data_IF_519874958323
#
_entry.id   IF_519874958323
#
_cell.length_a   1.000
_cell.length_b   1.000
_cell.length_c   1.000
_cell.angle_alpha   90.00
_cell.angle_beta   90.00
_cell.angle_gamma   90.00
#
_symmetry.space_group_name_H-M   'P 1'
#
loop_
_entity.id
_entity.type
_entity.pdbx_description
1 polymer ?
#
# COMPACT_ATOMS: atom_id res chain seq x y z
N UNK A 1 24.27 -3.31 6.16
CA UNK A 1 23.12 -2.34 7.22
C UNK A 1 23.41 -1.70 5.37
N UNK A 2 22.57 -1.44 4.40
CA UNK A 2 22.40 -0.77 2.88
C UNK A 2 21.71 0.62 3.88
N UNK A 3 22.62 1.73 3.42
CA UNK A 3 21.31 3.27 3.26
C UNK A 3 20.73 3.68 2.50
N UNK A 4 19.34 3.51 3.46
CA UNK A 4 18.12 4.15 2.35
C UNK A 4 18.21 6.15 1.60
N UNK A 5 18.48 5.22 0.46
CA UNK A 5 18.08 6.78 -0.06
C UNK A 5 16.82 7.10 -0.79
N UNK A 6 16.23 8.00 -0.36
CA UNK A 6 15.16 8.74 -1.12
C UNK A 6 16.08 9.87 -2.12
N UNK A 7 16.02 9.52 -3.49
CA UNK A 7 17.03 10.40 -4.46
C UNK A 7 16.10 11.43 -4.40
N UNK A 8 16.16 12.64 -3.61
CA UNK A 8 15.57 13.97 -4.22
C UNK A 8 16.87 14.53 -4.26
N UNK A 9 17.45 15.44 -4.79
CA UNK A 9 18.56 16.26 -5.25
C UNK A 9 18.00 17.88 -4.72
N UNK A 10 18.05 18.40 -3.46
CA UNK A 10 18.03 19.40 -3.39
C UNK A 10 18.73 20.69 -3.55
N UNK A 11 18.36 21.17 -4.71
CA UNK A 11 19.27 22.36 -4.82
C UNK A 11 18.82 23.53 -3.96
N UNK A 12 20.05 23.77 -2.73
CA UNK A 12 20.44 24.63 -2.09
C UNK A 12 21.47 26.17 -3.10
N UNK A 13 20.15 26.90 -3.35
CA UNK A 13 20.43 28.04 -4.14
C UNK A 13 21.06 29.29 -3.43
N UNK A 14 22.47 28.97 -3.56
CA UNK A 14 23.25 30.00 -3.14
C UNK A 14 24.69 30.78 -4.12
N UNK A 15 23.90 31.84 -4.63
CA UNK A 15 25.06 32.68 -5.99
C UNK A 15 26.31 32.03 -5.87
N UNK A 16 26.62 32.52 -6.90
CA UNK A 16 27.33 33.09 -8.11
C UNK A 16 28.72 32.23 -9.29
N UNK A 17 28.09 32.54 -9.89
CA UNK A 17 29.46 32.43 -11.48
C UNK A 17 30.46 31.61 -11.68
N UNK A 18 30.99 30.72 -12.16
CA UNK A 18 30.84 31.15 -13.87
C UNK A 18 31.36 29.49 -14.38
N UNK A 19 31.06 30.01 -15.93
CA UNK A 19 31.66 28.78 -16.53
C UNK A 19 32.50 27.78 -16.90
N UNK A 20 31.63 26.62 -17.25
CA UNK A 20 32.18 26.09 -18.55
C UNK A 20 31.68 24.23 -18.64
N UNK A 21 31.18 23.75 -19.33
CA UNK A 21 31.76 22.68 -20.34
C UNK A 21 30.30 21.73 -19.82
N UNK A 22 29.01 21.87 -21.02
CA UNK A 22 27.76 20.62 -20.66
C UNK A 22 28.62 19.57 -21.32
N UNK A 23 28.25 18.50 -20.24
CA UNK A 23 27.35 16.80 -20.80
C UNK A 23 27.16 16.75 -19.51
N UNK A 24 25.87 17.04 -19.67
CA UNK A 24 24.92 16.01 -18.60
C UNK A 24 23.61 15.95 -19.09
N UNK A 25 23.03 15.09 -19.52
CA UNK A 25 21.68 14.49 -20.28
C UNK A 25 21.20 14.10 -19.01
N UNK A 26 20.54 14.87 -18.50
CA UNK A 26 19.34 15.32 -17.03
C UNK A 26 18.08 15.43 -17.87
N UNK A 27 17.47 14.40 -18.33
CA UNK A 27 16.17 14.13 -18.64
C UNK A 27 15.03 15.09 -17.92
N UNK A 28 15.10 16.22 -18.33
CA UNK A 28 14.20 17.49 -17.75
C UNK A 28 12.84 16.73 -17.74
N UNK A 29 11.98 16.65 -16.82
CA UNK A 29 10.61 16.50 -17.08
C UNK A 29 9.87 17.74 -17.29
N UNK A 30 9.24 17.79 -18.15
CA UNK A 30 8.85 19.11 -19.06
C UNK A 30 6.98 18.81 -18.76
N UNK A 31 6.53 18.11 -17.66
CA UNK A 31 5.20 17.99 -17.60
C UNK A 31 4.57 19.08 -16.30
N UNK A 32 3.93 20.05 -16.75
CA UNK A 32 3.18 20.63 -15.77
C UNK A 32 2.41 20.00 -14.73
N UNK A 33 2.28 20.61 -13.65
CA UNK A 33 1.56 20.11 -12.20
C UNK A 33 -0.59 19.41 -12.90
N UNK A 34 -0.65 19.87 -14.21
CA UNK A 34 -2.11 19.72 -14.78
C UNK A 34 -2.17 18.02 -15.87
N UNK A 35 -0.71 17.52 -15.60
CA UNK A 35 -0.15 16.63 -16.87
C UNK A 35 0.37 15.10 -16.34
N UNK A 36 -0.50 15.14 -15.33
CA UNK A 36 -0.68 13.40 -14.47
C UNK A 36 -1.67 12.85 -15.13
N UNK A 37 -1.38 12.09 -16.46
CA UNK A 37 -2.41 10.98 -16.43
C UNK A 37 -2.43 9.67 -15.10
N UNK A 38 -3.69 9.62 -14.70
CA UNK A 38 -4.07 8.84 -13.93
C UNK A 38 -4.29 6.69 -14.50
N UNK A 39 -3.32 6.52 -13.66
CA UNK A 39 -3.39 4.82 -14.23
C UNK A 39 -4.83 4.24 -13.36
N UNK A 40 -5.40 3.54 -15.08
CA UNK A 40 -6.95 3.74 -14.95
C UNK A 40 -7.17 2.04 -13.95
N UNK A 41 -8.60 2.28 -13.46
CA UNK A 41 -8.68 1.31 -12.82
C UNK A 41 -9.45 -0.31 -13.63
N UNK A 42 -8.74 -1.21 -13.04
CA UNK A 42 -8.51 -2.45 -13.79
C UNK A 42 -8.76 -3.83 -12.47
N UNK A 43 -9.98 -4.80 -13.16
CA UNK A 43 -10.04 -5.91 -12.31
C UNK A 43 -9.00 -6.83 -13.17
N UNK A 44 -8.03 -7.51 -12.07
CA UNK A 44 -7.40 -8.79 -12.93
C UNK A 44 -7.89 -9.96 -11.90
N UNK A 45 -8.13 -10.64 -12.93
CA UNK A 45 -8.63 -12.27 -12.80
C UNK A 45 -7.40 -13.23 -12.99
N UNK A 46 -7.41 -14.16 -11.80
CA UNK A 46 -6.68 -15.22 -11.99
C UNK A 46 -6.99 -16.16 -12.77
N UNK A 47 -5.75 -16.27 -13.78
CA UNK A 47 -6.18 -17.19 -15.00
C UNK A 47 -5.85 -18.40 -14.64
N UNK A 48 -6.93 -19.57 -15.52
CA UNK A 48 -7.38 -21.21 -14.87
C UNK A 48 -6.19 -21.80 -15.49
N UNK A 49 -5.01 -21.99 -15.61
CA UNK A 49 -4.04 -22.56 -15.79
C UNK A 49 -3.10 -22.35 -15.05
N UNK A 50 -2.73 -22.66 -13.81
CA UNK A 50 -1.69 -23.08 -12.69
C UNK A 50 -0.29 -22.79 -12.98
N UNK A 51 0.35 -21.59 -13.12
CA UNK A 51 2.16 -21.07 -12.81
C UNK A 51 2.57 -21.67 -14.06
N UNK A 52 3.78 -20.33 -14.10
CA UNK A 52 5.01 -20.36 -14.93
C UNK A 52 5.71 -21.09 -13.27
N UNK A 53 6.49 -22.06 -13.51
CA UNK A 53 7.02 -22.96 -13.37
C UNK A 53 8.64 -22.32 -12.99
N UNK A 54 9.09 -20.82 -12.37
CA UNK A 54 10.34 -20.35 -12.12
C UNK A 54 10.62 -20.96 -10.55
N UNK A 55 11.93 -21.08 -10.40
CA UNK A 55 12.36 -21.53 -9.16
C UNK A 55 12.43 -19.98 -8.44
N UNK A 56 11.29 -19.56 -7.87
CA UNK A 56 11.19 -18.53 -6.96
C UNK A 56 11.87 -19.07 -4.91
N UNK A 57 12.40 -18.41 -4.70
CA UNK A 57 12.80 -18.24 -2.99
C UNK A 57 10.98 -17.84 -2.12
N UNK A 58 10.90 -18.79 -1.48
CA UNK A 58 10.49 -18.15 -0.88
C UNK A 58 10.56 -17.66 0.71
N UNK A 59 10.14 -17.39 1.40
CA UNK A 59 10.16 -16.62 2.67
C UNK A 59 8.90 -16.49 3.33
N UNK A 60 9.43 -17.70 4.64
CA UNK A 60 8.15 -17.78 5.44
C UNK A 60 7.87 -17.42 6.60
N UNK A 61 7.30 -16.89 7.14
CA UNK A 61 7.31 -15.97 8.55
C UNK A 61 6.23 -16.17 9.45
N UNK A 62 6.53 -17.10 10.47
CA UNK A 62 5.36 -17.56 11.67
C UNK A 62 4.79 -16.51 12.25
N UNK A 63 3.26 -16.23 12.23
CA UNK A 63 2.66 -15.28 12.34
C UNK A 63 1.24 -15.65 13.60
N UNK A 64 1.74 -15.77 14.50
CA UNK A 64 0.53 -16.61 15.73
C UNK A 64 0.69 -17.85 15.31
N UNK A 65 -0.69 -18.52 14.53
CA UNK A 65 -1.25 -19.72 14.69
C UNK A 65 -1.38 -20.35 13.10
N UNK A 66 -0.55 -19.11 12.56
CA UNK A 66 -0.42 -19.13 11.04
C UNK A 66 0.93 -19.18 10.62
N UNK A 67 1.78 -19.75 9.02
CA UNK A 67 2.93 -19.19 9.05
C UNK A 67 2.51 -18.73 7.13
N UNK A 68 3.38 -17.45 7.24
CA UNK A 68 2.42 -16.84 6.02
C UNK A 68 3.57 -16.99 5.05
N UNK A 69 4.18 -17.05 4.02
CA UNK A 69 5.28 -17.58 2.85
C UNK A 69 4.86 -16.31 1.67
N UNK A 70 5.91 -15.86 1.15
CA UNK A 70 5.94 -15.05 0.28
C UNK A 70 6.95 -14.99 -0.85
N UNK A 71 7.20 -14.32 -2.16
CA UNK A 71 7.81 -14.89 -3.22
C UNK A 71 8.98 -13.68 -2.14
N UNK A 72 10.39 -13.74 -2.75
CA UNK A 72 11.27 -12.66 -2.35
C UNK A 72 11.39 -11.56 -3.26
N UNK A 73 11.09 -10.53 -3.29
CA UNK A 73 11.15 -9.03 -3.89
C UNK A 73 11.90 -9.35 -5.30
N UNK A 74 13.43 -9.69 -5.38
CA UNK A 74 14.48 -9.28 -6.18
C UNK A 74 14.46 -10.72 -7.10
N UNK A 75 13.70 -11.95 -7.10
CA UNK A 75 12.97 -12.92 -7.70
C UNK A 75 12.32 -12.46 -8.70
N UNK A 76 11.15 -11.57 -8.15
CA UNK A 76 10.43 -10.67 -9.22
C UNK A 76 10.55 -9.44 -10.45
N UNK A 77 11.63 -9.09 -9.12
CA UNK A 77 12.18 -7.61 -9.92
C UNK A 77 12.95 -8.11 -11.53
N UNK A 78 13.48 -9.37 -11.60
CA UNK A 78 13.97 -9.91 -12.52
C UNK A 78 13.33 -10.48 -13.55
N UNK A 79 11.55 -10.35 -13.54
CA UNK A 79 10.65 -11.22 -14.60
C UNK A 79 9.63 -9.80 -15.08
N UNK A 80 10.68 -8.50 -14.71
CA UNK A 80 9.64 -6.85 -15.13
C UNK A 80 10.33 -6.96 -16.62
N UNK A 81 9.10 -6.51 -17.47
CA UNK A 81 9.25 -6.83 -18.99
C UNK A 81 10.61 -5.32 -19.08
N UNK A 82 11.22 -5.32 -19.96
CA UNK A 82 12.84 -4.17 -20.36
C UNK A 82 11.88 -2.61 -20.21
N UNK A 83 10.57 -2.77 -20.89
CA UNK A 83 9.84 -1.54 -21.42
C UNK A 83 8.92 -1.01 -20.30
N UNK A 84 8.56 -2.13 -19.25
CA UNK A 84 7.95 -1.35 -17.86
C UNK A 84 8.66 0.05 -17.05
N UNK A 85 7.42 0.64 -16.81
CA UNK A 85 7.88 1.91 -15.90
C UNK A 85 8.78 1.61 -14.76
N UNK A 86 8.20 -0.05 -14.24
CA UNK A 86 8.47 -0.19 -13.13
C UNK A 86 10.46 -0.41 -13.14
N UNK A 87 10.79 -1.02 -14.42
CA UNK A 87 11.80 -1.94 -14.73
C UNK A 87 12.30 -0.05 -15.13
N UNK A 88 12.00 0.62 -15.30
CA UNK A 88 12.82 2.38 -14.80
C UNK A 88 13.08 2.71 -13.83
N UNK A 89 12.34 2.93 -12.92
CA UNK A 89 12.45 2.88 -11.81
C UNK A 89 13.55 1.97 -10.44
N UNK A 90 13.30 1.09 -11.13
CA UNK A 90 14.23 0.23 -10.66
C UNK A 90 15.71 0.20 -11.18
N UNK A 91 16.14 0.51 -12.34
CA UNK A 91 17.17 0.84 -12.72
C UNK A 91 18.00 2.00 -12.39
N UNK A 92 17.22 3.56 -11.85
CA UNK A 92 17.63 4.38 -10.85
C UNK A 92 18.06 4.06 -9.54
N UNK A 93 17.94 3.04 -9.32
CA UNK A 93 17.96 2.38 -7.73
C UNK A 93 17.06 3.50 -6.62
N UNK A 94 15.58 3.79 -7.21
CA UNK A 94 14.54 4.74 -6.64
C UNK A 94 13.47 3.57 -6.03
N UNK A 95 13.34 3.39 -4.88
CA UNK A 95 12.45 2.48 -4.61
C UNK A 95 10.90 2.69 -4.91
N UNK A 96 10.73 4.08 -5.20
CA UNK A 96 9.61 4.53 -5.85
C UNK A 96 9.40 5.55 -6.99
N UNK A 97 8.82 5.77 -7.53
CA UNK A 97 8.42 7.05 -8.24
C UNK A 97 7.22 7.71 -8.37
N UNK A 98 6.76 8.71 -8.14
CA UNK A 98 5.33 9.05 -7.66
C UNK A 98 4.50 8.91 -8.58
N UNK A 99 3.34 8.60 -8.37
CA UNK A 99 2.22 8.12 -9.77
C UNK A 99 2.80 7.29 -11.13
N UNK A 100 3.90 6.55 -10.87
CA UNK A 100 5.05 5.89 -11.57
C UNK A 100 4.97 4.35 -11.61
N UNK A 101 5.67 3.95 -9.94
CA UNK A 101 5.75 3.11 -9.17
C UNK A 101 5.96 3.61 -8.18
N UNK A 102 4.93 2.97 -7.35
CA UNK A 102 4.71 3.15 -5.66
C UNK A 102 5.42 2.06 -4.81
N UNK A 103 6.68 1.16 -5.72
CA UNK A 103 7.65 0.37 -4.47
C UNK A 103 7.05 -0.85 -4.22
N UNK A 104 5.71 -1.19 -4.79
CA UNK A 104 4.85 -2.29 -4.85
C UNK A 104 5.68 -3.94 -4.74
N UNK A 105 6.91 -3.89 -5.19
CA UNK A 105 7.15 -4.85 -4.99
C UNK A 105 8.22 -5.26 -3.99
N UNK A 106 8.44 -4.30 -2.92
CA UNK A 106 9.08 -4.46 -1.84
C UNK A 106 8.24 -4.90 -0.97
N UNK A 107 8.70 -5.91 0.33
CA UNK A 107 7.99 -5.99 1.38
C UNK A 107 8.55 -5.14 2.20
N UNK A 108 7.78 -4.14 2.98
CA UNK A 108 8.08 -3.16 4.00
C UNK A 108 7.63 -3.78 5.14
N UNK A 109 8.56 -3.21 6.55
CA UNK A 109 8.35 -3.33 7.51
C UNK A 109 7.14 -3.36 8.28
N UNK A 110 6.09 -2.34 7.64
CA UNK A 110 5.14 -2.17 8.39
C UNK A 110 4.12 -3.12 8.07
N UNK A 111 4.02 -3.63 6.90
CA UNK A 111 3.24 -5.22 6.55
C UNK A 111 3.34 -6.19 7.35
N UNK A 112 4.26 -6.73 7.86
CA UNK A 112 4.66 -7.52 8.98
C UNK A 112 4.37 -7.15 10.67
N UNK A 113 4.17 -5.60 10.67
CA UNK A 113 4.01 -5.32 11.83
C UNK A 113 2.34 -5.32 12.02
N UNK A 114 1.97 -4.87 10.49
CA UNK A 114 0.27 -4.61 10.82
C UNK A 114 -0.10 -6.49 11.05
N UNK A 115 0.32 -7.53 10.49
CA UNK A 115 -0.01 -8.70 10.30
C UNK A 115 0.39 -9.24 11.89
N UNK A 116 1.17 -8.28 12.38
CA UNK A 116 1.39 -9.51 14.28
C UNK A 116 0.54 -8.55 14.82
N UNK A 117 0.16 -7.09 14.53
CA UNK A 117 -0.87 -6.18 15.25
C UNK A 117 -2.34 -7.06 15.31
N UNK A 118 -2.61 -7.67 13.84
CA UNK A 118 -3.87 -8.40 13.81
C UNK A 118 -4.36 -9.79 14.06
N UNK A 119 -3.05 -10.46 14.68
CA UNK A 119 -2.86 -11.64 14.88
C UNK A 119 -2.88 -11.51 16.41
N UNK A 120 -2.66 -10.01 17.23
CA UNK A 120 -3.37 -10.04 18.52
C UNK A 120 -4.95 -9.60 19.09
N UNK A 121 -5.81 -9.60 17.81
CA UNK A 121 -7.23 -9.18 17.76
C UNK A 121 -8.02 -10.69 17.87
N UNK A 122 -9.07 -10.56 18.34
CA UNK A 122 -9.66 -11.72 18.61
C UNK A 122 -10.06 -12.71 16.80
N UNK A 123 -9.40 -13.28 16.36
CA UNK A 123 -9.47 -14.09 15.39
C UNK A 123 -11.07 -14.78 14.51
N UNK A 124 -11.94 -14.66 15.48
CA UNK A 124 -13.07 -14.69 15.08
C UNK A 124 -13.46 -13.37 14.21
N UNK A 125 -12.39 -12.14 14.43
CA UNK A 125 -13.27 -10.57 13.80
C UNK A 125 -13.31 -10.82 12.57
N UNK A 126 -12.65 -11.57 11.48
CA UNK A 126 -12.42 -11.70 10.37
C UNK A 126 -13.29 -12.38 9.43
N UNK A 127 -13.72 -13.35 10.04
CA UNK A 127 -14.35 -14.34 9.64
C UNK A 127 -15.98 -14.00 8.99
N UNK A 128 -16.11 -14.32 7.56
CA UNK A 128 -17.53 -13.52 6.72
C UNK A 128 -17.51 -11.86 6.35
N UNK A 129 -16.26 -11.78 6.86
CA UNK A 129 -16.03 -10.11 6.50
C UNK A 129 -15.32 -9.94 5.64
N UNK A 130 -16.18 -8.46 4.53
CA UNK A 130 -15.17 -7.94 3.29
C UNK A 130 -14.03 -7.56 3.88
N UNK A 131 -13.01 -7.66 3.14
CA UNK A 131 -11.44 -6.38 3.65
C UNK A 131 -10.84 -5.59 2.47
N UNK A 132 -10.88 -4.53 2.34
CA UNK A 132 -10.04 -3.80 1.06
C UNK A 132 -8.55 -3.80 2.24
N UNK A 133 -7.22 -4.11 1.23
CA UNK A 133 -6.46 -3.60 1.31
C UNK A 133 -5.57 -3.20 -0.02
N UNK A 134 -5.30 -1.55 1.09
CA UNK A 134 -4.95 -0.68 -0.52
C UNK A 134 -3.66 -0.14 -0.19
N UNK A 135 -2.73 -0.62 -1.51
CA UNK A 135 -1.81 -0.39 -1.29
C UNK A 135 -0.80 -2.03 -1.29
N UNK A 136 -1.43 -2.92 -1.90
CA UNK A 136 -0.99 -4.23 -1.27
C UNK A 136 0.13 -4.39 -1.10
N UNK A 137 0.99 -4.51 -1.83
CA UNK A 137 2.20 -4.56 -2.80
C UNK A 137 2.29 -6.69 -2.87
N UNK A 138 2.83 -7.06 -1.42
CA UNK A 138 2.88 -8.21 -1.33
C UNK A 138 1.96 -9.01 -0.53
N UNK A 139 0.55 -8.20 -0.33
CA UNK A 139 -0.40 -8.24 0.01
C UNK A 139 -0.27 -9.28 1.66
N UNK A 140 0.47 -8.91 2.63
CA UNK A 140 0.79 -9.82 3.74
C UNK A 140 -0.58 -9.46 4.59
N UNK A 141 -1.07 -8.39 5.38
CA UNK A 141 -2.17 -8.46 5.72
C UNK A 141 -3.34 -9.27 5.08
N UNK A 142 -3.52 -8.67 4.18
CA UNK A 142 -5.03 -9.32 3.26
C UNK A 142 -4.96 -10.87 3.53
N UNK A 143 -3.79 -11.34 2.89
CA UNK A 143 -3.75 -12.65 3.04
C UNK A 143 -4.06 -13.56 4.37
N UNK A 144 -3.38 -12.86 5.54
CA UNK A 144 -3.10 -13.10 6.92
C UNK A 144 -5.06 -12.90 6.87
N UNK A 145 -6.16 -11.99 7.03
CA UNK A 145 -6.99 -12.33 7.45
C UNK A 145 -7.97 -13.10 5.71
N UNK A 146 -7.20 -13.42 5.10
CA UNK A 146 -8.05 -14.53 4.29
C UNK A 146 -7.62 -15.48 4.52
N UNK A 147 -6.70 -16.43 5.12
CA UNK A 147 -6.73 -16.98 6.42
C UNK A 147 -7.08 -17.53 7.26
N UNK A 148 -7.79 -16.41 7.78
CA UNK A 148 -9.15 -15.92 8.72
C UNK A 148 -10.48 -16.45 8.54
N UNK A 149 -10.55 -16.37 7.32
CA UNK A 149 -12.27 -16.94 6.48
C UNK A 149 -12.63 -15.72 5.95
N UNK A 150 -11.82 -14.17 6.09
CA UNK A 150 -12.55 -12.96 5.24
C UNK A 150 -12.88 -13.11 3.33
N UNK A 151 -13.57 -12.19 3.14
CA UNK A 151 -13.21 -12.16 2.03
C UNK A 151 -12.52 -10.73 1.48
N UNK A 152 -11.34 -10.48 0.43
CA UNK A 152 -10.40 -9.64 0.65
C UNK A 152 -10.35 -8.76 -0.98
N UNK A 153 -10.11 -7.93 -0.81
CA UNK A 153 -10.06 -7.03 -2.34
C UNK A 153 -8.22 -6.12 -1.93
N UNK A 154 -7.56 -6.94 -2.98
CA UNK A 154 -5.93 -6.47 -3.11
C UNK A 154 -5.77 -5.33 -3.91
N UNK A 155 -5.20 -4.48 -3.65
CA UNK A 155 -5.21 -3.25 -4.59
C UNK A 155 -4.24 -3.11 -4.57
N UNK A 156 -3.14 -2.27 -5.58
CA UNK A 156 -1.94 -1.99 -6.05
C UNK A 156 -2.14 -1.14 -6.79
N UNK A 157 -1.57 0.34 -6.91
CA UNK A 157 -1.23 1.10 -8.41
C UNK A 157 -0.69 0.03 -9.41
N UNK A 158 -0.09 -0.53 -9.61
CA UNK A 158 0.81 -1.26 -10.33
C UNK A 158 0.45 -2.69 -10.69
N UNK A 159 -0.27 -3.52 -12.10
CA UNK A 159 -1.20 -4.74 -12.40
C UNK A 159 -0.10 -5.67 -12.16
N UNK A 160 1.30 -4.95 -12.74
CA UNK A 160 2.12 -5.93 -12.65
C UNK A 160 2.83 -6.22 -10.99
N UNK A 161 2.70 -5.51 -10.24
CA UNK A 161 2.86 -6.02 -8.78
C UNK A 161 1.42 -7.11 -8.31
N UNK A 162 0.65 -7.00 -9.00
CA UNK A 162 -0.64 -7.95 -8.75
C UNK A 162 -0.29 -9.26 -9.29
N UNK A 163 0.39 -8.96 -10.56
CA UNK A 163 0.10 -10.20 -11.14
C UNK A 163 1.48 -11.53 -10.63
N UNK A 164 2.49 -10.72 -10.71
CA UNK A 164 4.02 -11.40 -10.20
C UNK A 164 4.17 -11.65 -8.85
N UNK A 165 3.22 -10.67 -7.83
CA UNK A 165 3.58 -10.80 -6.52
C UNK A 165 2.27 -11.08 -5.51
N UNK A 166 1.24 -10.24 -6.23
CA UNK A 166 0.46 -10.44 -4.65
C UNK A 166 -0.53 -11.93 -5.15
N UNK A 167 -0.58 -12.11 -6.45
CA UNK A 167 -1.87 -13.34 -6.61
C UNK A 167 -0.88 -14.61 -6.67
N UNK A 168 0.39 -14.58 -6.87
CA UNK A 168 1.63 -15.62 -6.22
C UNK A 168 1.47 -16.15 -4.54
N UNK A 169 1.72 -14.80 -4.18
CA UNK A 169 1.96 -15.47 -2.96
C UNK A 169 0.44 -15.53 -2.06
N UNK A 170 -1.12 -15.32 -2.53
CA UNK A 170 -2.45 -15.27 -2.01
C UNK A 170 -2.09 -17.17 -2.24
N UNK A 171 -1.60 -17.47 -3.66
CA UNK A 171 -1.64 -18.87 -4.47
C UNK A 171 -0.86 -19.85 -3.32
N UNK A 172 0.65 -19.30 -2.72
CA UNK A 172 1.54 -19.78 -1.64
C UNK A 172 0.46 -20.21 -0.55
N UNK A 173 -0.24 -19.47 0.45
CA UNK A 173 -0.99 -19.70 1.72
C UNK A 173 -2.18 -20.02 1.62
N UNK A 174 -2.96 -20.30 0.46
CA UNK A 174 -4.17 -20.72 0.34
C UNK A 174 -4.66 -21.39 -1.00
N UNK A 175 -5.74 -22.08 -0.88
CA UNK A 175 -6.04 -23.34 -1.71
C UNK A 175 -7.19 -22.65 -2.92
N UNK A 176 -6.93 -23.13 -4.35
CA UNK A 176 -7.62 -22.56 -5.46
C UNK A 176 -9.19 -21.91 -4.90
N UNK A 177 -9.52 -22.90 -4.20
CA UNK A 177 -11.45 -22.64 -4.01
C UNK A 177 -11.32 -21.60 -2.66
N UNK A 178 -10.72 -21.14 -2.43
CA UNK A 178 -10.80 -20.27 -1.53
C UNK A 178 -10.32 -18.91 -2.16
N UNK A 179 -9.00 -18.67 -2.98
CA UNK A 179 -9.10 -17.66 -3.51
C UNK A 179 -9.41 -17.05 -4.86
N UNK A 180 -9.90 -18.25 -5.51
CA UNK A 180 -11.04 -17.69 -6.44
C UNK A 180 -12.14 -17.28 -6.05
N UNK A 181 -12.91 -18.25 -5.04
CA UNK A 181 -14.17 -17.52 -4.27
C UNK A 181 -14.07 -16.09 -3.53
N UNK A 182 -12.87 -15.55 -3.10
CA UNK A 182 -12.88 -14.73 -1.55
C UNK A 182 -11.67 -13.92 -2.43
N UNK A 183 -11.16 -14.15 -3.13
CA UNK A 183 -9.73 -12.82 -3.54
C UNK A 183 -10.48 -12.05 -4.96
N UNK A 184 -10.36 -10.73 -4.93
CA UNK A 184 -10.66 -9.98 -5.90
C UNK A 184 -9.21 -9.01 -6.24
N UNK A 185 -8.82 -8.60 -7.01
CA UNK A 185 -7.51 -7.92 -7.75
C UNK A 185 -7.89 -6.67 -8.44
N UNK A 186 -7.32 -5.80 -7.72
CA UNK A 186 -7.76 -4.32 -8.58
C UNK A 186 -6.20 -3.62 -8.70
N UNK A 187 -6.24 -3.23 -9.88
CA UNK A 187 -4.89 -1.84 -10.37
C UNK A 187 -5.70 -1.07 -10.63
N UNK A 188 -4.69 -0.40 -10.39
CA UNK A 188 -4.71 1.66 -10.55
C UNK A 188 -4.76 2.56 -9.56
N UNK A 189 -5.03 4.34 -9.79
CA UNK A 189 -5.22 4.90 -9.10
C UNK A 189 -6.07 4.81 -8.08
N UNK A 190 -5.94 5.53 -6.88
CA UNK A 190 -6.91 5.31 -5.87
C UNK A 190 -8.67 5.78 -6.17
N UNK A 191 -8.62 6.61 -6.29
CA UNK A 191 -9.70 7.85 -7.22
C UNK A 191 -10.51 7.12 -8.13
N UNK A 192 -9.74 6.15 -9.28
CA UNK A 192 -10.13 5.29 -10.29
C UNK A 192 -10.97 4.11 -9.64
N UNK A 193 -10.22 3.48 -8.89
CA UNK A 193 -10.34 2.51 -7.97
C UNK A 193 -11.52 2.29 -7.32
N UNK A 194 -11.75 3.62 -6.64
CA UNK A 194 -13.11 4.39 -5.39
C UNK A 194 -13.94 4.34 -6.84
N UNK A 195 -13.89 4.98 -7.62
CA UNK A 195 -15.55 4.75 -8.53
C UNK A 195 -15.72 3.84 -9.31
N UNK A 196 -14.96 2.81 -9.31
CA UNK A 196 -15.16 1.66 -9.97
C UNK A 196 -16.34 0.50 -8.73
N UNK A 197 -15.63 0.58 -7.56
CA UNK A 197 -16.20 0.04 -6.12
C UNK A 197 -17.06 1.12 -6.08
N UNK A 198 -17.49 1.82 -6.24
CA UNK A 198 -18.64 2.65 -5.59
C UNK A 198 -19.92 2.73 -6.37
N UNK A 199 -19.70 2.06 -8.07
CA UNK A 199 -20.69 1.87 -9.23
C UNK A 199 -21.43 0.40 -8.35
N UNK A 200 -20.40 -0.53 -7.89
CA UNK A 200 -20.63 -2.31 -7.76
C UNK A 200 -21.38 -1.72 -6.36
N UNK A 201 -21.59 -0.74 -5.52
CA UNK A 201 -21.89 -0.66 -4.70
C UNK A 201 -21.46 -1.62 -3.10
N UNK A 202 -19.95 -2.10 -3.77
CA UNK A 202 -19.10 -2.59 -2.24
C UNK A 202 -19.08 -1.63 -1.10
N UNK A 203 -18.73 -1.96 -0.11
CA UNK A 203 -18.39 -1.56 1.51
C UNK A 203 -17.68 -2.64 1.90
N UNK A 204 -16.50 -2.00 2.84
CA UNK A 204 -15.62 -2.99 3.18
C UNK A 204 -15.72 -2.36 4.77
N UNK A 205 -15.97 -4.15 5.71
CA UNK A 205 -15.80 -3.81 7.59
C UNK A 205 -14.79 -3.21 7.67
N UNK A 206 -13.00 -3.46 6.73
CA UNK A 206 -11.88 -3.23 7.43
C UNK A 206 -11.03 -2.89 6.18
N UNK A 207 -10.71 -1.71 6.25
CA UNK A 207 -9.70 -1.47 5.53
C UNK A 207 -8.46 -1.50 5.71
N UNK A 208 -7.02 -1.98 4.86
CA UNK A 208 -5.59 -2.23 5.61
C UNK A 208 -4.93 -1.42 4.82
N UNK A 209 -3.75 -1.22 5.77
CA UNK A 209 -2.83 -0.09 4.48
C UNK A 209 -1.61 0.06 5.22
N UNK A 210 -0.10 -0.63 4.40
CA UNK A 210 0.86 -0.29 5.11
C UNK A 210 1.62 0.38 4.27
N UNK A 211 2.49 1.29 4.70
CA UNK A 211 3.36 2.85 4.24
C UNK A 211 2.91 3.45 3.32
N UNK A 212 1.60 3.22 3.30
CA UNK A 212 0.75 4.19 1.87
C UNK A 212 0.51 5.81 1.88
N UNK A 213 1.05 6.27 3.18
CA UNK A 213 1.17 7.86 3.73
C UNK A 213 2.26 8.47 3.76
N UNK A 214 3.65 8.33 3.16
CA UNK A 214 4.86 8.35 2.96
C UNK A 214 4.58 10.12 2.41
N UNK A 215 3.79 9.89 0.92
CA UNK A 215 3.62 10.91 -0.09
C UNK A 215 2.33 12.00 1.12
N UNK A 216 2.96 13.21 0.92
CA UNK A 216 1.84 14.11 1.48
C UNK A 216 0.26 14.54 0.37
N UNK A 217 0.99 14.26 -1.17
CA UNK A 217 0.51 15.05 -2.13
C UNK A 217 -0.62 13.77 -2.45
N UNK A 218 -0.65 12.47 -2.02
CA UNK A 218 -1.38 11.41 -1.99
C UNK A 218 -2.40 11.15 -0.96
N UNK A 219 -2.26 11.73 0.02
CA UNK A 219 -2.90 11.52 1.17
C UNK A 219 -4.43 12.22 1.32
N UNK A 220 -4.77 13.09 0.42
CA UNK A 220 -5.84 13.08 0.04
C UNK A 220 -6.84 12.10 -1.17
N UNK A 221 -6.24 11.08 -1.43
CA UNK A 221 -6.95 9.96 -2.78
C UNK A 221 -7.21 9.32 -1.81
N UNK A 222 -5.93 9.12 -0.73
CA UNK A 222 -6.12 8.09 0.14
C UNK A 222 -7.38 8.34 0.88
N UNK A 223 -7.43 8.92 1.42
CA UNK A 223 -8.31 9.44 2.94
C UNK A 223 -9.90 9.20 1.68
N UNK A 224 -10.22 9.70 0.86
CA UNK A 224 -11.22 9.72 -0.26
C UNK A 224 -12.03 8.47 -0.10
N UNK A 225 -10.85 7.45 -1.03
CA UNK A 225 -10.95 5.96 -1.08
C UNK A 225 -11.32 5.38 0.40
N UNK A 226 -10.52 5.67 1.08
CA UNK A 226 -11.08 5.34 2.41
C UNK A 226 -12.87 5.41 2.91
N UNK A 227 -13.01 6.78 3.41
CA UNK A 227 -13.88 7.52 3.40
C UNK A 227 -15.40 7.02 2.33
N UNK A 228 -15.12 6.63 1.01
CA UNK A 228 -15.96 6.39 0.21
C UNK A 228 -16.67 4.71 0.45
N UNK A 229 -15.66 4.08 0.85
CA UNK A 229 -15.82 2.20 0.86
C UNK A 229 -16.04 2.02 2.13
N UNK A 230 -15.70 2.78 3.31
CA UNK A 230 -15.66 1.92 4.59
C UNK A 230 -17.10 2.29 4.88
N UNK A 231 -17.59 0.87 5.64
CA UNK A 231 -19.22 1.13 6.43
C UNK A 231 -19.29 1.63 6.98
N UNK A 232 -20.21 2.15 7.64
CA UNK A 232 -20.51 3.09 8.59
C UNK A 232 -19.90 2.71 9.97
N UNK A 233 -19.90 1.37 10.61
CA UNK A 233 -19.29 0.75 11.58
C UNK A 233 -17.61 0.12 11.53
N UNK A 234 -17.15 0.04 10.29
CA UNK A 234 -15.95 -0.04 10.26
C UNK A 234 -14.70 0.28 10.54
N UNK A 235 -13.82 0.10 9.97
CA UNK A 235 -12.28 0.19 10.75
C UNK A 235 -11.16 0.10 9.53
N UNK A 236 -10.37 0.98 10.04
CA UNK A 236 -9.24 0.94 9.88
C UNK A 236 -8.30 0.57 10.25
N UNK A 237 -7.21 -0.11 9.71
CA UNK A 237 -5.70 -0.04 10.15
C UNK A 237 -4.73 -0.09 9.48
N UNK A 238 -3.72 1.02 9.90
CA UNK A 238 -2.75 1.72 8.82
C UNK A 238 -1.46 1.70 9.39
N UNK A 239 -0.77 0.97 8.92
CA UNK A 239 0.90 0.79 9.44
C UNK A 239 1.92 1.66 8.77
N UNK A 240 2.47 2.44 9.38
CA UNK A 240 3.65 3.42 8.80
C UNK A 240 4.69 4.11 9.73
N UNK A 241 5.67 4.53 9.18
CA UNK A 241 6.45 5.30 10.03
C UNK A 241 6.22 6.63 10.52
N UNK A 242 6.77 6.89 11.66
CA UNK A 242 6.41 8.41 12.14
C UNK A 242 6.80 9.35 10.95
N UNK A 243 7.61 9.25 10.36
CA UNK A 243 8.59 10.09 9.49
C UNK A 243 9.03 9.54 8.19
N UNK A 244 8.93 9.90 7.33
CA UNK A 244 9.41 9.68 5.95
C UNK A 244 10.14 10.75 5.15
N UNK A 245 11.83 11.03 5.80
CA UNK A 245 12.49 11.92 5.16
C UNK A 245 12.44 12.01 3.51
N UNK A 246 12.65 13.42 2.77
CA UNK A 246 12.34 13.48 2.29
C UNK A 246 11.01 13.79 1.28
N UNK A 247 10.26 13.02 1.37
CA UNK A 247 9.27 12.90 0.82
C UNK A 247 8.06 13.61 1.95
N UNK A 248 8.39 14.02 3.27
CA UNK A 248 7.64 14.71 4.38
C UNK A 248 6.22 14.24 4.63
N UNK A 249 5.83 12.83 4.37
CA UNK A 249 4.90 12.16 5.11
C UNK A 249 5.27 11.59 6.43
N UNK A 250 4.18 11.08 7.16
CA UNK A 250 4.32 10.03 8.15
C UNK A 250 2.80 10.08 8.95
N UNK A 251 3.19 9.36 10.28
CA UNK A 251 1.19 8.84 10.77
C UNK A 251 1.08 10.40 11.66
N UNK A 252 2.09 11.23 12.29
CA UNK A 252 1.72 12.68 12.70
C UNK A 252 1.02 13.42 12.20
N UNK A 253 1.41 13.79 10.82
CA UNK A 253 1.13 15.01 9.71
C UNK A 253 -0.09 14.42 9.16
N UNK A 254 -0.15 12.59 9.02
CA UNK A 254 -1.84 11.95 8.79
C UNK A 254 -2.98 12.22 9.62
N UNK A 255 -2.61 12.04 10.95
CA UNK A 255 -3.27 12.26 12.22
C UNK A 255 -4.25 13.46 11.79
N UNK A 256 -3.13 14.61 11.83
CA UNK A 256 -3.55 15.87 11.74
C UNK A 256 -4.63 16.54 10.58
N UNK A 257 -4.41 15.87 9.43
CA UNK A 257 -5.14 15.97 8.23
C UNK A 257 -6.45 15.14 8.67
N UNK A 258 -6.48 14.06 9.08
CA UNK A 258 -7.52 13.40 8.91
C UNK A 258 -8.79 14.33 10.37
N UNK A 259 -7.92 14.72 11.21
CA UNK A 259 -8.89 15.33 12.44
C UNK A 259 -9.38 16.28 11.62
N UNK A 260 -8.77 17.17 11.40
CA UNK A 260 -8.99 18.34 10.64
C UNK A 260 -10.27 18.05 9.45
N UNK A 261 -10.48 17.13 9.03
CA UNK A 261 -11.44 16.83 7.94
C UNK A 261 -12.65 16.85 9.17
N UNK A 262 -12.82 15.99 10.48
CA UNK A 262 -13.62 16.05 10.96
C UNK A 262 -14.62 15.03 10.52
N UNK A 263 -14.20 14.00 10.43
CA UNK A 263 -15.50 12.75 9.92
C UNK A 263 -14.96 11.54 10.15
N UNK A 264 -13.57 11.26 11.00
CA UNK A 264 -13.02 10.15 11.19
C UNK A 264 -12.62 10.76 13.13
N UNK A 265 -12.59 9.75 13.49
CA UNK A 265 -11.52 9.54 15.07
C UNK A 265 -10.40 8.58 14.41
N UNK A 266 -9.29 9.04 14.76
CA UNK A 266 -8.12 8.30 14.73
C UNK A 266 -7.11 8.37 15.66
N UNK A 267 -6.25 7.18 16.29
CA UNK A 267 -5.69 7.12 17.68
C UNK A 267 -4.72 5.63 17.08
N UNK A 268 -3.51 6.36 17.64
CA UNK A 268 -1.89 5.25 17.46
C UNK A 268 -2.59 4.35 18.87
N UNK A 269 -2.70 2.71 17.87
CA UNK A 269 -2.94 1.86 18.74
C UNK A 269 -1.45 0.64 19.36
N UNK A 270 -0.97 1.15 18.86
CA UNK A 270 0.71 0.36 18.31
C UNK A 270 1.64 1.31 18.15
N UNK A 271 2.81 0.94 18.87
CA UNK A 271 4.17 1.99 18.39
C UNK A 271 5.09 0.90 18.32
N UNK A 272 6.07 0.82 17.82
CA UNK A 272 7.30 -0.28 17.05
C UNK A 272 8.51 0.81 17.17
N UNK A 273 9.71 0.87 18.14
CA UNK A 273 10.17 1.22 18.19
C UNK A 273 11.96 0.67 17.76
N UNK A 274 11.81 -0.52 17.43
CA UNK A 274 12.74 -1.29 16.63
C UNK A 274 13.47 -0.66 15.39
N UNK A 275 14.19 0.17 15.09
CA UNK A 275 14.55 1.29 13.70
C UNK A 275 14.20 2.35 13.73
N UNK A 276 13.85 2.77 12.82
CA UNK A 276 12.50 3.39 12.01
C UNK A 276 11.56 3.52 12.80
N UNK A 277 11.17 4.65 13.89
CA UNK A 277 9.83 4.78 14.70
C UNK A 277 8.93 4.09 14.12
N UNK A 278 7.23 3.26 14.32
CA UNK A 278 6.81 2.77 13.25
C UNK A 278 5.41 2.85 14.47
N UNK A 279 4.17 3.53 13.66
CA UNK A 279 3.03 2.99 14.32
C UNK A 279 1.54 2.51 13.65
N UNK A 280 1.35 1.63 14.58
CA UNK A 280 -0.33 1.13 14.25
C UNK A 280 -1.45 2.47 14.33
N UNK A 281 -2.17 2.65 13.63
CA UNK A 281 -2.92 3.81 13.20
C UNK A 281 -4.34 3.09 13.23
N UNK A 282 -5.25 3.05 14.12
CA UNK A 282 -6.96 2.43 14.24
C UNK A 282 -7.56 4.22 13.38
N UNK A 283 -8.54 3.85 12.35
CA UNK A 283 -8.91 4.95 12.13
C UNK A 283 -10.82 4.51 12.28
N UNK A 284 -11.90 5.17 12.79
CA UNK A 284 -13.49 4.88 12.42
C UNK A 284 -14.35 6.32 12.45
N UNK A 285 -15.69 6.35 11.62
CA UNK A 285 -15.92 7.25 12.03
C UNK A 285 -16.67 7.69 12.76
N UNK A 286 -16.69 9.50 12.97
CA UNK A 286 -17.00 9.76 14.40
C UNK A 286 -18.57 9.71 14.40
N UNK A 287 -18.99 8.86 15.77
CA UNK A 287 -20.37 8.40 15.58
C UNK A 287 -21.54 9.76 16.06
N UNK A 288 -22.80 9.94 15.62
CA UNK A 288 -23.17 10.97 15.75
C UNK A 288 -23.42 11.65 17.19
N UNK A 289 -23.10 10.70 18.13
CA UNK A 289 -23.90 10.62 19.77
C UNK A 289 -22.63 11.17 19.83
N UNK A 290 -20.99 11.04 19.90
CA UNK A 290 -20.20 11.77 19.71
C UNK A 290 -19.91 12.93 19.54
N UNK A 291 -20.49 13.74 18.58
CA UNK A 291 -20.18 15.26 18.41
C UNK A 291 -20.95 16.12 19.06
N UNK A 292 -22.00 15.91 20.59
CA UNK A 292 -22.16 16.67 21.50
C UNK A 292 -21.45 16.91 22.26
N UNK A 293 -19.88 16.22 23.15
CA UNK A 293 -19.51 16.28 24.32
C UNK A 293 -18.06 17.33 24.02
N UNK A 294 -18.29 18.25 23.05
CA UNK A 294 -17.26 19.41 23.08
C UNK A 294 -17.87 20.22 22.71
N UNK A 295 -18.72 21.07 23.68
CA UNK A 295 -18.62 22.26 24.41
C UNK A 295 -18.13 22.92 24.96
#
# INVERSE_FOLDING_TARGET
MGDFTFGFEICEDDSNIDTASNDSSAVKDHRGPDDITLRPAKEIYIPYNETRNEERRIVCVSCGDVNLCYLHPQDVEGMIEEKSDIKEAISTHSDLLPSVYEGGLKVWECSLDLVQYLQDLDPISFSGQTILELGCGAGLPGIYTLMKGATVHFQDYNEEVLELLTIPNVQLNTIPEVYKEKCHFLAGDWSLVQDLLMQEGTRYDVILTSETIYSLDSQPRLYNIIRSLLKPNGKVFLAAKTHYFGVGGGTRQFEDFVREKGEFEIESIKVISQGVRREILEMRFIQPENKGAKT
#
